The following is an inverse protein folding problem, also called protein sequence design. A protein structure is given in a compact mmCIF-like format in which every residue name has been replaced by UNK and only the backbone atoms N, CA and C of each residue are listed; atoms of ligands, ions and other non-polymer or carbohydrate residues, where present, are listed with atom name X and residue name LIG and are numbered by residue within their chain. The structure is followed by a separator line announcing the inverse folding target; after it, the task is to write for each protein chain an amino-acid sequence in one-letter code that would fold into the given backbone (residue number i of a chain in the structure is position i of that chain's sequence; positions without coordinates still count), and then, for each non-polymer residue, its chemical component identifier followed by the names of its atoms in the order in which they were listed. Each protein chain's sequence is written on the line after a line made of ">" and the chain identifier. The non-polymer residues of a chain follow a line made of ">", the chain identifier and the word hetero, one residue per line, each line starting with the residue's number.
data_IF_277729813900
#
_entry.id   IF_277729813900
#
_cell.length_a   1.000
_cell.length_b   1.000
_cell.length_c   1.000
_cell.angle_alpha   90.00
_cell.angle_beta   90.00
_cell.angle_gamma   90.00
#
_symmetry.space_group_name_H-M   'P 1'
#
loop_
_entity.id
_entity.type
_entity.pdbx_description
1 polymer ?
#
# COMPACT_ATOMS: atom_id res chain seq x y z
N UNK A 1 -26.77 2.29 -9.78
CA UNK A 1 -27.77 3.20 -9.15
C UNK A 1 -26.89 3.25 -7.93
N UNK A 2 -26.62 2.68 -6.65
CA UNK A 2 -26.54 2.77 -5.39
C UNK A 2 -24.87 3.41 -4.94
N UNK A 3 -23.78 3.22 -6.17
CA UNK A 3 -22.77 4.26 -5.59
C UNK A 3 -22.84 5.66 -6.30
N UNK A 4 -23.49 5.85 -7.07
CA UNK A 4 -24.01 7.23 -7.78
C UNK A 4 -24.77 8.09 -6.14
N UNK A 5 -25.79 7.08 -5.96
CA UNK A 5 -26.28 7.87 -4.55
C UNK A 5 -25.66 8.51 -3.33
N UNK A 6 -24.35 7.19 -3.27
CA UNK A 6 -23.32 7.63 -2.47
C UNK A 6 -22.78 8.69 -2.57
N UNK A 7 -22.58 8.61 -3.87
CA UNK A 7 -22.01 10.34 -4.26
C UNK A 7 -22.34 11.47 -3.89
N UNK A 8 -23.63 11.77 -4.56
CA UNK A 8 -24.53 12.39 -4.01
C UNK A 8 -24.78 12.69 -2.51
N UNK A 9 -24.98 11.59 -1.97
CA UNK A 9 -25.27 11.82 -0.19
C UNK A 9 -23.88 12.53 0.14
N UNK A 10 -22.71 11.92 -0.25
CA UNK A 10 -21.28 12.45 0.49
C UNK A 10 -21.60 14.34 -0.40
N UNK A 11 -21.93 14.41 -1.29
CA UNK A 11 -22.03 16.13 -1.77
C UNK A 11 -22.89 16.90 -1.07
N UNK A 12 -24.33 16.36 -0.33
CA UNK A 12 -25.19 16.77 0.62
C UNK A 12 -24.79 17.34 1.70
N UNK A 13 -23.60 16.37 2.12
CA UNK A 13 -23.04 16.07 3.71
C UNK A 13 -24.48 15.44 4.39
N UNK A 14 -24.83 14.51 3.75
CA UNK A 14 -25.93 13.63 4.73
C UNK A 14 -25.01 12.33 5.06
N UNK A 15 -24.55 12.71 5.83
CA UNK A 15 -23.90 11.11 6.78
C UNK A 15 -24.20 10.34 7.02
N UNK A 16 -25.91 10.64 7.76
CA UNK A 16 -26.17 8.92 8.81
C UNK A 16 -27.22 8.35 7.35
N UNK A 17 -27.51 8.77 6.31
CA UNK A 17 -28.07 8.12 4.94
C UNK A 17 -26.60 7.73 4.67
N UNK A 18 -26.01 8.41 4.20
CA UNK A 18 -24.88 7.43 3.47
C UNK A 18 -23.99 6.72 3.95
N UNK A 19 -23.93 6.60 5.42
CA UNK A 19 -23.71 5.39 6.34
C UNK A 19 -24.39 3.92 6.26
N UNK A 20 -25.78 4.53 6.45
CA UNK A 20 -26.84 3.86 6.19
C UNK A 20 -26.52 2.62 4.64
N UNK A 21 -26.80 3.71 3.91
CA UNK A 21 -26.49 3.48 2.57
C UNK A 21 -25.37 2.38 2.29
N UNK A 22 -24.28 2.56 2.74
CA UNK A 22 -23.30 1.69 2.67
C UNK A 22 -22.95 0.42 3.66
N UNK A 23 -24.05 0.90 4.60
CA UNK A 23 -24.43 -0.43 5.25
C UNK A 23 -24.99 -1.33 4.69
N UNK A 24 -26.64 -0.87 4.22
CA UNK A 24 -27.27 -2.14 2.91
C UNK A 24 -26.57 -2.44 2.15
N UNK A 25 -25.42 -1.28 1.33
CA UNK A 25 -24.83 -2.15 0.23
C UNK A 25 -23.60 -2.87 0.56
N UNK A 26 -23.34 -2.96 2.01
CA UNK A 26 -22.16 -4.24 2.46
C UNK A 26 -23.04 -5.33 2.45
N UNK A 27 -24.10 -5.66 3.07
CA UNK A 27 -25.02 -6.61 2.95
C UNK A 27 -25.57 -7.12 1.90
N UNK A 28 -26.31 -6.28 0.64
CA UNK A 28 -25.96 -7.00 -0.44
C UNK A 28 -25.36 -7.29 -1.16
N UNK A 29 -24.04 -6.77 -1.39
CA UNK A 29 -22.55 -6.59 -1.89
C UNK A 29 -21.70 -7.53 -1.19
N UNK A 30 -21.77 -8.49 -0.41
CA UNK A 30 -20.50 -8.48 0.50
C UNK A 30 -18.79 -9.19 -0.08
N UNK A 31 -19.10 -9.31 -1.07
CA UNK A 31 -18.35 -9.96 -1.83
C UNK A 31 -17.44 -9.11 -2.84
N UNK A 32 -17.70 -7.65 -2.74
CA UNK A 32 -17.59 -6.90 -3.42
C UNK A 32 -16.55 -5.78 -3.39
N UNK A 33 -15.01 -6.11 -3.33
CA UNK A 33 -14.29 -5.36 -2.69
C UNK A 33 -14.25 -3.71 -2.86
N UNK A 34 -15.09 -3.21 -4.20
CA UNK A 34 -15.23 -1.83 -4.62
C UNK A 34 -16.04 -1.09 -3.00
N UNK A 35 -17.20 -2.17 -2.67
CA UNK A 35 -18.30 -1.54 -1.60
C UNK A 35 -17.51 -1.51 -0.19
N UNK A 36 -16.73 -2.31 0.05
CA UNK A 36 -16.03 -2.40 0.88
C UNK A 36 -14.73 -1.21 1.00
N UNK A 37 -14.01 -1.20 -0.17
CA UNK A 37 -12.94 0.05 0.14
C UNK A 37 -13.80 1.48 0.26
N UNK A 38 -15.01 1.82 -0.48
CA UNK A 38 -15.67 2.92 -0.54
C UNK A 38 -16.55 3.05 1.15
N UNK A 39 -16.45 2.28 1.72
CA UNK A 39 -16.94 2.49 2.87
C UNK A 39 -16.13 2.83 4.02
N UNK A 40 -14.73 2.20 3.75
CA UNK A 40 -13.40 3.16 4.65
C UNK A 40 -13.27 4.27 4.18
N UNK A 41 -12.73 4.26 3.36
CA UNK A 41 -12.73 5.49 2.38
C UNK A 41 -13.89 6.58 2.88
N UNK A 42 -15.05 6.26 2.88
CA UNK A 42 -16.16 7.43 3.99
C UNK A 42 -15.43 7.78 4.95
N UNK A 43 -15.36 6.43 5.88
CA UNK A 43 -14.90 6.94 7.90
C UNK A 43 -13.47 7.85 7.64
N UNK A 44 -12.74 7.27 6.60
CA UNK A 44 -11.38 8.55 6.91
C UNK A 44 -11.44 9.73 6.18
N UNK A 45 -12.61 9.71 5.44
CA UNK A 45 -12.60 11.28 5.24
C UNK A 45 -13.63 11.96 6.15
N UNK A 46 -14.65 11.52 7.08
CA UNK A 46 -15.56 11.96 8.24
C UNK A 46 -14.15 11.64 9.28
N UNK A 47 -12.85 11.63 9.27
CA UNK A 47 -12.39 11.42 10.51
C UNK A 47 -12.54 10.53 11.83
N UNK A 48 -13.02 9.37 10.79
CA UNK A 48 -13.12 8.09 12.08
C UNK A 48 -12.45 6.80 11.60
N UNK A 49 -10.96 6.86 12.28
CA UNK A 49 -10.15 5.98 11.87
C UNK A 49 -10.52 4.34 12.26
N UNK A 50 -10.99 4.47 13.62
CA UNK A 50 -11.44 3.45 14.20
C UNK A 50 -12.28 2.35 13.47
N UNK A 51 -13.30 2.98 12.68
CA UNK A 51 -14.48 2.57 12.22
C UNK A 51 -14.13 2.05 10.82
N UNK A 52 -12.49 3.14 10.02
CA UNK A 52 -12.30 2.51 9.46
C UNK A 52 -11.69 0.85 9.13
N UNK A 53 -10.53 0.77 10.45
CA UNK A 53 -10.04 -0.23 10.75
C UNK A 53 -11.07 -1.21 10.63
N UNK A 54 -11.93 -1.35 11.70
CA UNK A 54 -13.29 -2.03 12.02
C UNK A 54 -14.04 -2.73 10.28
N UNK A 55 -13.70 -1.91 9.50
CA UNK A 55 -14.69 -1.66 8.17
C UNK A 55 -13.72 -3.03 7.46
N UNK A 56 -12.45 -2.41 7.56
CA UNK A 56 -10.92 -3.21 6.70
C UNK A 56 -11.37 -4.98 7.59
N UNK A 57 -11.52 -5.53 9.16
CA UNK A 57 -11.76 -6.38 9.56
C UNK A 57 -13.12 -7.12 9.09
N UNK A 58 -14.06 -6.34 9.08
CA UNK A 58 -15.49 -7.08 8.38
C UNK A 58 -15.34 -7.16 6.76
N UNK A 59 -14.39 -6.41 5.87
CA UNK A 59 -14.04 -6.72 4.23
C UNK A 59 -13.62 -7.88 4.22
N UNK A 60 -12.39 -7.97 5.21
CA UNK A 60 -11.96 -9.68 5.40
C UNK A 60 -12.42 -10.66 5.50
N UNK A 61 -13.24 -10.58 6.73
CA UNK A 61 -14.06 -11.53 7.09
C UNK A 61 -15.37 -11.88 5.91
N UNK A 62 -15.74 -10.87 5.26
CA UNK A 62 -17.07 -10.92 4.16
C UNK A 62 -16.28 -11.48 2.71
N UNK A 63 -14.74 -11.18 2.18
CA UNK A 63 -14.26 -11.55 0.96
C UNK A 63 -13.55 -13.06 1.02
N UNK A 64 -13.80 -13.53 -0.07
CA UNK A 64 -12.90 -14.15 -0.70
C UNK A 64 -11.64 -14.25 -0.24
N UNK A 65 -10.65 -14.93 0.09
CA UNK A 65 -9.02 -15.16 0.20
C UNK A 65 -8.45 -14.44 -1.01
N UNK A 66 -8.64 -15.33 -1.94
CA UNK A 66 -8.54 -14.36 -3.32
C UNK A 66 -8.88 -13.25 -3.56
N UNK A 67 -9.01 -12.59 -2.64
CA UNK A 67 -9.58 -10.73 -2.71
C UNK A 67 -8.64 -10.39 -1.82
N UNK A 68 -8.12 -11.03 -0.68
CA UNK A 68 -8.13 -10.41 0.37
C UNK A 68 -7.17 -9.30 0.03
N UNK A 69 -5.61 -9.50 -0.52
CA UNK A 69 -4.65 -8.59 -1.11
C UNK A 69 -5.09 -7.36 -1.66
N UNK A 70 -5.65 -7.31 -2.45
CA UNK A 70 -6.25 -6.65 -3.72
C UNK A 70 -7.04 -5.45 -2.73
N UNK A 71 -7.68 -5.98 -1.80
CA UNK A 71 -8.70 -5.45 -0.90
C UNK A 71 -7.63 -4.73 0.15
N UNK A 72 -6.79 -5.30 0.90
CA UNK A 72 -5.75 -4.46 2.01
C UNK A 72 -4.63 -3.74 1.08
N UNK A 73 -4.13 -4.04 -0.23
CA UNK A 73 -3.02 -3.33 -0.94
C UNK A 73 -4.23 -2.03 -1.21
N UNK A 74 -5.38 -2.33 -1.70
CA UNK A 74 -6.30 -0.79 -1.53
C UNK A 74 -6.54 0.10 -0.53
N UNK A 75 -7.03 -0.36 0.63
CA UNK A 75 -7.16 -0.29 1.85
C UNK A 75 -5.81 0.68 2.30
N UNK A 76 -4.78 0.15 2.33
CA UNK A 76 -3.27 0.59 2.62
C UNK A 76 -3.39 2.13 1.39
N UNK A 77 -2.99 1.92 0.51
CA UNK A 77 -2.90 3.43 -0.28
C UNK A 77 -4.26 4.26 0.18
N UNK A 78 -5.22 3.94 0.69
CA UNK A 78 -6.29 4.75 1.05
C UNK A 78 -6.05 5.54 2.10
N UNK A 79 -5.20 4.84 3.12
CA UNK A 79 -5.17 5.19 4.52
C UNK A 79 -3.64 6.24 4.53
N UNK A 80 -3.12 6.20 3.54
CA UNK A 80 -1.70 7.23 3.19
C UNK A 80 -2.42 8.38 2.33
N UNK A 81 -3.29 8.44 1.60
CA UNK A 81 -3.81 9.18 0.50
C UNK A 81 -4.89 10.12 1.69
N UNK A 82 -5.70 9.87 2.61
CA UNK A 82 -7.09 10.45 3.36
C UNK A 82 -6.81 10.24 4.87
N UNK A 83 -5.68 9.08 5.54
CA UNK A 83 -5.61 9.15 6.87
C UNK A 83 -4.18 9.64 7.14
N UNK A 84 -3.88 8.12 8.34
CA UNK A 84 -2.64 8.66 8.63
C UNK A 84 -1.86 7.65 8.25
N UNK A 85 -0.21 8.10 7.24
CA UNK A 85 1.02 7.47 6.54
C UNK A 85 1.35 6.71 7.19
N UNK A 86 1.42 6.73 8.99
CA UNK A 86 1.89 5.52 10.06
C UNK A 86 0.84 4.56 9.96
N UNK A 87 -0.05 4.41 9.70
CA UNK A 87 -2.05 3.44 9.57
C UNK A 87 -1.42 2.64 8.36
N UNK A 88 -0.84 3.49 7.25
CA UNK A 88 -0.46 3.19 6.07
C UNK A 88 0.29 2.32 5.67
N UNK A 89 1.60 2.90 6.74
CA UNK A 89 2.68 1.87 6.69
C UNK A 89 2.89 0.58 7.68
N UNK A 90 1.75 0.38 8.75
CA UNK A 90 1.66 -0.54 9.50
C UNK A 90 0.76 -1.68 8.42
N UNK A 91 0.10 -0.86 7.51
CA UNK A 91 -0.81 -2.06 6.48
C UNK A 91 0.30 -2.79 5.50
N UNK A 92 0.92 -1.80 5.14
CA UNK A 92 1.99 -2.36 3.60
C UNK A 92 3.35 -3.30 4.72
N UNK A 93 3.59 -3.10 5.77
CA UNK A 93 4.29 -4.03 6.53
C UNK A 93 3.79 -5.51 6.39
N UNK A 94 2.81 -5.21 7.41
CA UNK A 94 2.06 -6.76 7.30
C UNK A 94 1.86 -7.17 6.12
N UNK A 95 1.44 -6.26 4.72
CA UNK A 95 1.32 -6.91 3.33
C UNK A 95 2.84 -7.28 2.81
N UNK A 96 3.84 -6.88 2.98
CA UNK A 96 5.23 -7.15 2.82
C UNK A 96 6.04 -8.56 3.59
N UNK A 97 5.71 -8.15 4.51
CA UNK A 97 6.02 -9.31 5.78
C UNK A 97 5.21 -10.74 5.18
N UNK A 98 3.64 -10.41 4.81
CA UNK A 98 3.60 -11.54 4.56
C UNK A 98 3.47 -12.55 3.27
N UNK A 99 3.88 -11.44 2.34
CA UNK A 99 4.50 -11.69 0.72
C UNK A 99 5.43 -10.78 -0.07
N UNK A 100 6.62 -11.82 0.61
CA UNK A 100 8.31 -11.02 0.49
C UNK A 100 8.75 -11.38 -0.90
N UNK A 101 8.11 -12.21 -1.34
CA UNK A 101 8.41 -12.32 -2.93
C UNK A 101 7.64 -11.40 -3.80
N UNK A 102 6.70 -10.59 -3.62
CA UNK A 102 5.54 -10.00 -4.53
C UNK A 102 5.87 -8.43 -4.62
N UNK A 103 6.79 -8.27 -5.90
CA UNK A 103 7.57 -7.17 -5.99
C UNK A 103 6.40 -6.36 -6.13
N UNK A 104 5.38 -6.14 -6.80
CA UNK A 104 4.70 -5.25 -7.53
C UNK A 104 4.28 -4.48 -5.83
N UNK A 105 4.16 -5.29 -4.93
CA UNK A 105 3.75 -4.47 -3.33
C UNK A 105 5.04 -3.55 -2.71
N UNK A 106 6.42 -3.90 -3.00
CA UNK A 106 7.25 -3.26 -2.83
C UNK A 106 7.35 -2.14 -3.76
N UNK A 107 7.02 -2.38 -5.06
CA UNK A 107 7.18 -0.52 -5.55
C UNK A 107 5.80 0.01 -5.01
N UNK A 108 4.84 -0.26 -5.03
CA UNK A 108 3.65 0.48 -4.43
C UNK A 108 4.24 1.27 -3.20
N UNK A 109 4.55 0.61 -2.20
CA UNK A 109 4.72 0.95 -1.13
C UNK A 109 5.86 2.07 -1.12
N UNK A 110 6.73 1.83 -2.16
CA UNK A 110 8.13 2.59 -1.99
C UNK A 110 7.74 4.23 -2.70
N UNK A 111 6.49 3.85 -3.97
CA UNK A 111 5.71 4.76 -4.29
C UNK A 111 4.68 5.43 -3.45
N UNK A 112 4.37 5.47 -2.42
CA UNK A 112 3.58 5.74 -0.91
C UNK A 112 4.72 6.60 -0.58
N UNK A 113 5.77 6.42 0.07
CA UNK A 113 6.68 6.75 0.64
C UNK A 113 7.53 7.74 -0.26
N UNK A 114 7.25 7.75 -1.33
CA UNK A 114 8.18 8.86 -2.10
C UNK A 114 7.05 10.29 -2.32
N UNK A 115 6.07 10.03 -1.76
CA UNK A 115 4.95 11.33 -1.83
C UNK A 115 4.95 11.76 -0.52
N UNK A 116 5.64 10.99 0.67
CA UNK A 116 5.79 12.14 1.77
C UNK A 116 7.15 12.81 1.15
N UNK A 117 7.35 13.96 2.58
CA UNK A 117 8.30 14.38 2.66
C UNK A 117 9.40 13.99 3.21
N UNK A 118 10.44 14.27 3.66
CA UNK A 118 11.40 13.91 4.23
C UNK A 118 11.70 12.44 4.56
N UNK A 119 10.95 11.51 3.96
CA UNK A 119 10.97 10.00 4.00
C UNK A 119 12.28 9.60 3.43
N UNK A 120 13.64 10.04 3.20
CA UNK A 120 14.62 9.39 2.67
C UNK A 120 14.85 7.97 3.33
N UNK A 121 15.30 8.91 4.44
CA UNK A 121 15.58 6.87 5.21
C UNK A 121 15.05 5.87 5.67
N UNK A 122 13.90 6.14 5.52
CA UNK A 122 12.62 5.08 5.60
C UNK A 122 12.74 4.51 4.07
N UNK A 123 12.80 5.13 3.05
CA UNK A 123 13.22 4.61 1.32
C UNK A 123 14.62 3.98 1.54
N UNK A 124 15.19 4.52 1.96
CA UNK A 124 16.33 3.61 2.00
C UNK A 124 16.38 1.95 2.40
N UNK A 125 16.19 2.30 3.83
CA UNK A 125 16.06 0.78 4.70
C UNK A 125 14.86 -0.19 3.73
N UNK A 126 13.87 0.84 3.01
CA UNK A 126 12.80 -0.26 2.26
C UNK A 126 13.71 -0.83 1.21
N UNK A 127 14.48 -0.06 -0.10
CA UNK A 127 15.01 -0.36 -0.85
C UNK A 127 16.86 -1.50 -0.62
N UNK A 128 17.25 -1.37 0.99
CA UNK A 128 17.96 -1.78 1.62
C UNK A 128 17.29 -3.42 1.60
N UNK A 129 15.72 -3.39 2.16
CA UNK A 129 14.90 -4.39 2.65
C UNK A 129 15.37 -5.12 1.79
N UNK A 130 14.58 -4.78 0.35
CA UNK A 130 14.07 -5.71 -0.63
C UNK A 130 15.27 -6.03 -1.96
N UNK A 131 16.78 -4.90 -1.40
CA UNK A 131 18.10 -5.50 -2.56
C UNK A 131 18.72 -7.06 -1.33
N UNK A 132 18.13 -7.36 0.05
CA UNK A 132 18.45 -8.29 0.64
C UNK A 132 17.47 -9.62 0.01
N UNK A 133 16.64 -9.64 -0.25
CA UNK A 133 15.38 -10.34 -0.77
C UNK A 133 16.08 -11.18 -1.81
N UNK A 134 15.68 -12.58 -1.70
CA UNK A 134 15.84 -13.45 -2.87
C UNK A 134 15.29 -13.32 -4.24
N UNK A 135 15.06 -12.49 -4.36
CA UNK A 135 14.23 -11.89 -5.95
C UNK A 135 14.63 -12.42 -7.62
N UNK A 136 14.26 -12.83 -8.42
CA UNK A 136 14.24 -13.21 -9.80
C UNK A 136 15.37 -11.80 -10.21
N UNK A 137 16.03 -12.01 -10.97
CA UNK A 137 17.69 -11.11 -11.54
C UNK A 137 16.69 -10.07 -12.10
N UNK A 138 15.28 -10.45 -12.97
CA UNK A 138 14.92 -9.35 -13.51
C UNK A 138 14.12 -8.15 -12.69
N UNK A 139 13.52 -8.80 -11.42
CA UNK A 139 13.10 -7.92 -10.76
C UNK A 139 14.01 -7.23 -9.57
N UNK A 140 15.38 -7.52 -9.08
CA UNK A 140 16.43 -7.35 -8.37
C UNK A 140 16.86 -6.25 -9.39
N UNK A 141 17.04 -6.21 -11.27
CA UNK A 141 17.47 -5.27 -11.47
C UNK A 141 16.31 -4.07 -11.70
N UNK A 142 15.13 -4.52 -11.38
CA UNK A 142 14.24 -3.13 -11.40
C UNK A 142 15.10 -2.30 -10.08
N UNK A 143 14.86 -3.03 -9.00
CA UNK A 143 15.25 -2.34 -7.46
C UNK A 143 16.41 -1.54 -7.68
N UNK A 144 17.43 -2.07 -7.99
CA UNK A 144 18.62 -1.59 -8.11
C UNK A 144 18.75 -0.28 -9.04
N UNK A 145 18.24 -0.70 -9.99
CA UNK A 145 18.43 0.55 -10.71
C UNK A 145 17.41 1.76 -10.38
N UNK A 146 16.12 0.82 -9.58
CA UNK A 146 15.43 2.15 -8.72
C UNK A 146 16.30 3.13 -7.32
N UNK A 147 17.15 2.21 -6.81
CA UNK A 147 17.81 2.98 -5.89
C UNK A 147 19.44 3.73 -6.12
N UNK A 148 19.61 2.73 -7.20
CA UNK A 148 20.75 4.27 -8.16
C UNK A 148 20.22 5.18 -8.24
N UNK A 149 18.78 5.47 -8.89
CA UNK A 149 18.41 6.59 -9.28
C UNK A 149 17.67 7.25 -7.97
N UNK A 150 17.88 7.02 -6.68
CA UNK A 150 16.83 7.39 -5.86
C UNK A 150 18.58 7.92 -4.96
N UNK A 151 19.33 7.41 -4.59
CA UNK A 151 20.92 7.56 -4.19
C UNK A 151 21.84 8.86 -5.12
N UNK A 152 21.22 8.74 -6.82
CA UNK A 152 21.26 9.86 -7.41
C UNK A 152 21.03 11.48 -7.00
N UNK A 153 19.87 11.08 -6.70
CA UNK A 153 18.96 12.30 -5.86
C UNK A 153 19.27 12.43 -4.72
N UNK A 154 19.28 12.08 -3.97
CA UNK A 154 19.08 12.19 -2.54
C UNK A 154 20.89 12.07 -1.88
N UNK A 155 21.52 11.27 -2.48
CA UNK A 155 22.46 10.54 -1.46
C UNK A 155 23.90 11.19 -2.25
N UNK A 156 25.12 10.15 -1.87
CA UNK A 156 26.17 10.81 -2.41
C UNK A 156 27.30 9.63 -2.97
N UNK A 157 28.38 10.13 -3.60
CA UNK A 157 29.13 8.88 -4.12
C UNK A 157 29.38 7.89 -4.07
N UNK A 158 29.42 7.91 -2.30
CA UNK A 158 29.56 6.76 -1.73
C UNK A 158 28.61 5.44 -1.62
N UNK A 159 27.68 6.12 -1.19
CA UNK A 159 26.33 5.34 -1.39
C UNK A 159 25.84 4.65 -2.42
N UNK A 160 26.08 5.52 -3.82
CA UNK A 160 26.09 4.87 -4.97
C UNK A 160 26.95 4.11 -5.45
N UNK A 161 28.09 4.24 -5.23
CA UNK A 161 29.46 2.90 -5.27
C UNK A 161 29.07 1.39 -4.34
N UNK A 162 28.15 1.99 -3.07
CA UNK A 162 28.01 0.44 -1.89
C UNK A 162 26.83 0.08 -2.67
N UNK A 163 25.80 0.55 -3.12
CA UNK A 163 25.24 0.03 -4.23
C UNK A 163 24.99 -0.64 -5.27
N UNK A 164 26.24 -0.13 -6.14
CA UNK A 164 26.68 -0.85 -7.10
C UNK A 164 27.18 -2.46 -6.58
N UNK A 165 28.41 -2.17 -5.91
CA UNK A 165 28.96 -3.18 -5.26
C UNK A 165 27.70 -4.20 -4.88
N UNK A 166 26.99 -3.86 -3.96
CA UNK A 166 26.05 -5.00 -3.43
C UNK A 166 25.22 -5.41 -5.02
N UNK A 167 24.94 -5.24 -5.98
CA UNK A 167 24.14 -5.43 -7.39
C UNK A 167 25.13 -6.14 -7.41
N UNK A 168 26.98 -5.99 -7.75
CA UNK A 168 27.34 -6.74 -8.22
C UNK A 168 27.49 -8.21 -7.61
N UNK A 169 27.88 -8.19 -6.36
CA UNK A 169 27.57 -9.66 -4.99
C UNK A 169 26.12 -10.14 -5.20
N UNK A 170 25.36 -9.45 -5.31
CA UNK A 170 23.97 -10.55 -5.60
C UNK A 170 24.25 -10.90 -6.84
N UNK A 171 24.73 -10.51 -8.29
CA UNK A 171 24.80 -11.31 -9.28
C UNK A 171 25.52 -12.66 -9.61
N UNK A 172 26.65 -12.00 -8.60
CA UNK A 172 27.49 -13.31 -8.37
C UNK A 172 27.05 -14.52 -7.78
N UNK A 173 26.48 -13.99 -6.44
CA UNK A 173 25.94 -15.18 -5.66
C UNK A 173 24.18 -15.74 -6.35
N UNK A 174 24.10 -15.42 -7.47
CA UNK A 174 23.05 -16.53 -8.24
C UNK A 174 23.68 -16.84 -9.57
N UNK A 175 25.06 -16.71 -10.13
CA UNK A 175 25.89 -17.32 -10.83
C UNK A 175 26.30 -18.72 -10.09
N UNK A 176 26.91 -18.41 -9.17
CA UNK A 176 27.62 -19.60 -8.30
C UNK A 176 26.38 -20.56 -7.61
#
# INVERSE_FOLDING_TARGET
>A
MHLKLLNIYEATDKQAEAQELLKSMCKKFRESCKVHHRRQLFFLKHGNPEKAKEALEKALQALPPRKHLKASLKFAISEYKEGSFERGRTLFEGLVSAFPKRADLWSVYLDQEQRLADNELHIRRLLDRITSLSLSTKKMKYFFKRFLDFEAKFGSAATIEHVKQKARSYVESRIA
#
